data_IF_057199657561
#
_entry.id   IF_057199657561
#
_cell.length_a   1.000
_cell.length_b   1.000
_cell.length_c   1.000
_cell.angle_alpha   90.00
_cell.angle_beta   90.00
_cell.angle_gamma   90.00
#
_symmetry.space_group_name_H-M   'P 1'
#
loop_
_entity.id
_entity.type
_entity.pdbx_description
1 polymer ?
#
# COMPACT_ATOMS: atom_id res chain seq x y z
N UNK A 1 57.87 33.35 -31.24
CA UNK A 1 56.06 32.78 -31.46
C UNK A 1 56.06 31.46 -31.06
N UNK A 2 55.90 30.80 -30.08
CA UNK A 2 55.17 29.66 -29.79
C UNK A 2 54.58 29.60 -28.32
N UNK A 3 53.42 29.34 -28.79
CA UNK A 3 51.98 29.42 -28.39
C UNK A 3 51.55 28.17 -27.83
N UNK A 4 51.74 27.70 -26.51
CA UNK A 4 51.67 26.14 -25.96
C UNK A 4 49.88 26.39 -24.91
N UNK A 5 49.03 25.72 -26.69
CA UNK A 5 47.58 25.46 -25.91
C UNK A 5 47.36 24.13 -24.83
N UNK A 6 46.96 24.65 -23.55
CA UNK A 6 47.03 23.77 -22.52
C UNK A 6 45.49 22.71 -22.81
N UNK A 7 45.41 21.56 -23.13
CA UNK A 7 44.07 21.50 -23.25
C UNK A 7 43.59 20.64 -22.11
N UNK A 8 42.50 20.94 -21.16
CA UNK A 8 41.38 20.77 -20.13
C UNK A 8 40.96 19.72 -20.40
N UNK A 9 40.96 18.29 -20.01
CA UNK A 9 39.74 16.96 -20.44
C UNK A 9 38.85 17.35 -19.24
N UNK A 10 37.50 17.71 -19.03
CA UNK A 10 36.50 17.39 -18.31
C UNK A 10 36.15 15.87 -18.12
N UNK A 11 36.61 15.58 -17.17
CA UNK A 11 35.50 13.65 -16.91
C UNK A 11 34.72 14.94 -16.04
N UNK A 12 33.61 14.40 -16.68
CA UNK A 12 31.63 14.15 -16.17
C UNK A 12 31.61 12.56 -15.61
N UNK A 13 31.89 12.78 -14.31
CA UNK A 13 31.11 11.51 -13.48
C UNK A 13 30.11 11.57 -13.41
N UNK A 14 29.27 10.52 -14.31
CA UNK A 14 27.84 10.12 -13.53
C UNK A 14 27.57 9.31 -12.39
N UNK A 15 27.67 10.30 -11.79
CA UNK A 15 27.45 9.11 -10.27
C UNK A 15 25.64 8.78 -10.95
N UNK A 16 25.62 7.96 -10.23
CA UNK A 16 23.78 7.71 -10.19
C UNK A 16 23.41 8.46 -8.54
N UNK A 17 23.09 9.72 -8.14
CA UNK A 17 22.41 9.52 -7.00
C UNK A 17 20.46 8.68 -6.59
N UNK A 18 20.58 7.66 -6.05
CA UNK A 18 19.86 7.15 -5.66
C UNK A 18 18.92 8.01 -4.38
N UNK A 19 18.09 9.25 -5.02
CA UNK A 19 17.44 10.34 -4.15
C UNK A 19 16.44 9.20 -2.89
N UNK A 20 17.04 9.11 -2.43
CA UNK A 20 15.92 8.94 -0.73
C UNK A 20 14.99 10.04 -0.56
N UNK A 21 14.00 10.24 -1.15
CA UNK A 21 12.73 11.04 -1.08
C UNK A 21 13.20 11.86 0.05
N UNK A 22 13.25 13.03 0.34
CA UNK A 22 13.13 13.29 1.99
C UNK A 22 11.96 13.31 2.45
N UNK A 23 12.15 13.02 3.55
CA UNK A 23 10.91 12.83 4.25
C UNK A 23 10.48 14.13 4.96
N UNK A 24 10.08 14.83 3.86
CA UNK A 24 9.30 16.26 4.06
C UNK A 24 8.13 16.10 5.47
N UNK A 25 8.71 16.41 6.70
CA UNK A 25 7.64 16.94 7.23
C UNK A 25 7.02 18.32 7.41
N UNK A 26 5.82 17.90 7.22
CA UNK A 26 4.96 19.34 6.75
C UNK A 26 4.65 19.84 7.79
N UNK A 27 5.35 21.31 7.65
CA UNK A 27 4.98 22.03 8.99
C UNK A 27 3.60 23.28 8.87
N UNK A 28 2.78 22.81 9.36
CA UNK A 28 1.40 23.86 9.45
C UNK A 28 2.01 25.18 10.83
N UNK A 29 1.76 26.05 10.34
CA UNK A 29 1.79 27.45 11.14
C UNK A 29 0.00 27.68 11.45
N UNK A 30 0.04 27.24 12.29
CA UNK A 30 -1.15 28.01 13.48
C UNK A 30 -1.46 29.28 13.79
N UNK A 31 -2.49 30.43 13.63
CA UNK A 31 -1.97 31.41 14.30
C UNK A 31 -2.91 31.67 15.61
N UNK A 32 -2.83 32.11 16.94
CA UNK A 32 -3.95 32.24 17.88
C UNK A 32 -3.93 33.77 18.25
N UNK A 33 -3.96 34.50 17.59
CA UNK A 33 -4.30 35.66 18.08
C UNK A 33 -2.79 36.58 18.71
N UNK A 34 -2.04 35.67 19.57
CA UNK A 34 -1.17 36.53 19.63
C UNK A 34 0.41 36.38 18.87
N UNK A 35 0.29 34.95 18.95
CA UNK A 35 1.62 33.99 18.67
C UNK A 35 1.51 33.49 16.86
N UNK A 36 2.30 32.85 16.16
CA UNK A 36 2.81 32.30 15.49
C UNK A 36 3.05 30.72 15.82
N UNK A 37 2.43 29.63 16.08
CA UNK A 37 2.98 27.89 16.44
C UNK A 37 3.00 27.37 15.30
N UNK A 38 4.13 26.91 15.15
CA UNK A 38 4.72 26.33 14.38
C UNK A 38 4.28 24.46 14.48
N UNK A 39 3.59 23.53 14.12
CA UNK A 39 3.82 22.46 14.57
C UNK A 39 4.21 21.65 13.14
N UNK A 40 4.92 20.56 13.48
CA UNK A 40 5.87 19.82 12.85
C UNK A 40 4.65 18.65 13.03
N UNK A 41 4.07 18.55 11.93
CA UNK A 41 3.07 16.91 11.87
C UNK A 41 4.38 16.03 11.57
N UNK A 42 4.90 15.16 12.37
CA UNK A 42 5.60 13.96 12.33
C UNK A 42 4.73 12.60 11.77
N UNK A 43 4.68 12.46 10.37
CA UNK A 43 4.14 11.23 10.18
C UNK A 43 4.27 10.10 11.02
N UNK A 44 3.46 9.52 12.13
CA UNK A 44 4.31 8.37 12.54
C UNK A 44 4.28 7.24 11.82
N UNK A 45 5.20 6.84 11.68
CA UNK A 45 5.62 5.63 10.89
C UNK A 45 5.50 4.92 11.83
N UNK A 46 4.18 4.04 11.97
CA UNK A 46 4.12 3.12 12.35
C UNK A 46 4.82 2.01 11.46
N UNK A 47 5.73 1.32 12.18
CA UNK A 47 6.48 0.42 11.08
C UNK A 47 5.55 -0.51 10.80
N UNK A 48 5.54 -0.21 8.96
CA UNK A 48 4.85 -1.60 8.65
C UNK A 48 4.98 -2.92 9.24
N UNK A 49 4.21 -3.26 10.05
CA UNK A 49 4.22 -4.46 10.40
C UNK A 49 4.31 -6.08 9.63
N UNK A 50 4.63 -5.49 8.37
CA UNK A 50 5.06 -6.39 7.59
C UNK A 50 5.72 -5.45 6.24
N UNK A 51 6.72 -6.02 5.62
CA UNK A 51 7.57 -5.37 4.43
C UNK A 51 6.81 -5.92 3.47
N UNK A 52 5.87 -5.24 2.42
CA UNK A 52 5.95 -5.81 1.31
C UNK A 52 6.31 -6.33 0.13
N UNK A 53 6.46 -8.07 -0.14
CA UNK A 53 7.36 -8.59 -1.18
C UNK A 53 6.76 -8.40 -2.41
N UNK A 54 5.69 -8.27 -2.74
CA UNK A 54 4.97 -9.18 -4.32
C UNK A 54 3.29 -8.06 -4.19
N UNK A 55 3.36 -8.00 -5.82
CA UNK A 55 2.09 -7.76 -5.77
C UNK A 55 1.83 -8.63 -6.83
N UNK A 56 -0.08 -8.96 -6.97
CA UNK A 56 -0.37 -9.45 -8.19
C UNK A 56 -1.83 -9.32 -8.72
N UNK A 57 -2.55 -9.94 -10.27
CA UNK A 57 -3.82 -9.19 -9.84
C UNK A 57 -4.43 -10.90 -10.14
N UNK A 58 -4.38 -11.42 -9.51
CA UNK A 58 -4.57 -13.31 -9.46
C UNK A 58 -5.78 -13.28 -8.62
N UNK A 59 -6.58 -14.04 -8.66
CA UNK A 59 -7.89 -14.51 -7.91
C UNK A 59 -8.49 -15.58 -8.41
N UNK A 60 -10.03 -15.80 -7.94
CA UNK A 60 -10.81 -16.79 -8.57
C UNK A 60 -10.69 -16.26 -9.90
N UNK A 61 -11.06 -17.93 -10.53
CA UNK A 61 -11.16 -17.44 -11.88
C UNK A 61 -12.63 -16.44 -12.42
N UNK A 62 -13.78 -16.54 -11.19
CA UNK A 62 -15.40 -15.70 -11.28
C UNK A 62 -14.63 -14.25 -11.31
N UNK A 63 -13.16 -13.92 -10.92
CA UNK A 63 -13.08 -12.27 -10.79
C UNK A 63 -13.00 -12.01 -12.42
N UNK A 64 -12.69 -12.73 -13.52
CA UNK A 64 -13.41 -12.41 -15.18
C UNK A 64 -14.84 -11.87 -15.42
N UNK A 65 -15.30 -13.04 -13.91
CA UNK A 65 -16.92 -12.78 -14.87
C UNK A 65 -17.79 -11.77 -14.33
N UNK A 66 -19.21 -11.40 -14.78
CA UNK A 66 -19.63 -9.98 -14.66
C UNK A 66 -20.43 -10.18 -12.98
N UNK A 67 -20.10 -11.55 -12.22
CA UNK A 67 -20.86 -11.69 -10.80
C UNK A 67 -20.44 -10.66 -9.63
N UNK A 68 -18.70 -10.27 -10.07
CA UNK A 68 -17.66 -9.21 -9.47
C UNK A 68 -17.87 -8.18 -10.07
N UNK A 69 -18.02 -6.71 -9.45
CA UNK A 69 -17.61 -5.95 -9.97
C UNK A 69 -17.05 -4.68 -9.39
N UNK A 70 -16.27 -3.81 -9.70
CA UNK A 70 -15.52 -3.30 -8.75
C UNK A 70 -16.02 -2.20 -8.21
N UNK A 71 -17.32 -1.84 -8.35
CA UNK A 71 -18.41 -1.59 -7.30
C UNK A 71 -18.52 -2.37 -6.31
N UNK A 72 -18.46 -3.16 -6.25
CA UNK A 72 -18.69 -3.89 -4.95
C UNK A 72 -17.40 -3.73 -3.90
N UNK A 73 -16.52 -4.28 -4.67
CA UNK A 73 -15.14 -3.93 -3.78
C UNK A 73 -14.95 -2.56 -3.45
N UNK A 74 -15.25 -2.16 -4.18
CA UNK A 74 -15.05 -0.15 -3.19
C UNK A 74 -16.26 -0.40 -2.15
N UNK A 75 -17.17 -0.90 -1.99
CA UNK A 75 -17.94 -0.97 -1.07
C UNK A 75 -17.22 -1.65 -0.31
N UNK A 76 -17.15 -3.04 -0.14
CA UNK A 76 -16.19 -3.88 0.59
C UNK A 76 -15.36 -3.62 1.37
N UNK A 77 -14.47 -2.46 0.62
CA UNK A 77 -13.11 -1.71 1.17
C UNK A 77 -13.48 -0.13 2.13
N UNK A 78 -14.82 0.58 1.80
CA UNK A 78 -15.49 1.62 2.29
C UNK A 78 -16.12 0.61 3.92
N UNK A 79 -16.21 -0.38 3.84
CA UNK A 79 -16.80 -0.86 5.53
C UNK A 79 -15.56 -1.39 6.11
N UNK A 80 -14.44 -0.98 5.76
CA UNK A 80 -13.22 -1.16 6.74
C UNK A 80 -12.93 -0.29 7.45
N UNK A 81 -13.37 -1.15 8.75
CA UNK A 81 -12.82 0.33 10.67
C UNK A 81 -11.14 0.66 10.53
N UNK A 82 -10.86 1.57 9.85
CA UNK A 82 -8.93 1.54 10.35
C UNK A 82 -8.44 0.82 11.46
N UNK A 83 -8.91 1.38 12.95
CA UNK A 83 -8.43 1.02 13.98
C UNK A 83 -8.93 -0.84 14.64
N UNK A 84 -9.70 -0.98 13.49
CA UNK A 84 -9.63 -2.66 13.57
C UNK A 84 -8.70 -4.02 13.70
N UNK A 85 -9.09 -5.14 13.97
CA UNK A 85 -8.13 -5.93 13.35
C UNK A 85 -8.12 -7.04 12.96
N UNK A 86 -7.87 -7.75 11.79
CA UNK A 86 -8.30 -8.19 10.61
C UNK A 86 -7.38 -9.31 10.83
N UNK A 87 -7.77 -11.10 11.31
CA UNK A 87 -7.14 -11.88 11.11
C UNK A 87 -7.57 -13.21 10.37
N UNK A 88 -6.68 -13.96 9.84
CA UNK A 88 -6.50 -14.97 9.14
C UNK A 88 -7.64 -15.83 9.40
N UNK A 89 -8.68 -16.74 8.30
CA UNK A 89 -9.54 -17.90 8.67
C UNK A 89 -10.42 -17.92 9.39
N UNK A 90 -10.83 -16.76 9.32
CA UNK A 90 -12.38 -16.52 9.66
C UNK A 90 -13.16 -15.53 9.27
N UNK A 91 -14.48 -15.39 9.90
CA UNK A 91 -15.81 -14.43 9.89
C UNK A 91 -14.70 -12.74 9.71
N UNK A 92 -13.81 -12.52 10.90
CA UNK A 92 -12.93 -11.16 10.83
C UNK A 92 -11.71 -11.51 10.35
N UNK A 93 -11.74 -11.80 9.07
CA UNK A 93 -10.37 -11.79 7.92
C UNK A 93 -10.51 -10.51 7.01
N UNK A 94 -11.77 -10.19 7.15
CA UNK A 94 -12.21 -8.58 6.14
C UNK A 94 -13.36 -8.22 6.00
N UNK A 95 -13.78 -7.37 4.84
CA UNK A 95 -15.05 -7.24 4.72
C UNK A 95 -15.21 -7.69 3.33
N UNK A 96 -16.77 -7.73 3.06
CA UNK A 96 -17.52 -7.92 2.02
C UNK A 96 -18.39 -6.72 1.13
N UNK A 97 -19.08 -7.42 -0.09
CA UNK A 97 -20.41 -6.76 -0.36
C UNK A 97 -20.78 -7.46 -1.94
N UNK A 98 -21.56 -8.01 -1.63
CA UNK A 98 -22.07 -8.75 -2.98
C UNK A 98 -21.62 -10.22 -2.87
N UNK A 99 -20.27 -10.15 -3.96
CA UNK A 99 -19.52 -11.16 -4.93
C UNK A 99 -17.99 -10.57 -4.49
N UNK A 100 -17.71 -9.68 -3.38
CA UNK A 100 -16.07 -9.08 -3.42
C UNK A 100 -15.94 -9.33 -1.73
N UNK A 101 -15.14 -9.77 -1.71
CA UNK A 101 -14.13 -9.56 -0.39
C UNK A 101 -13.04 -9.12 -0.58
N UNK A 102 -12.88 -8.72 0.69
CA UNK A 102 -11.05 -7.64 1.15
C UNK A 102 -10.93 -8.28 2.36
N UNK A 103 -9.82 -9.48 2.40
CA UNK A 103 -9.70 -9.78 3.32
C UNK A 103 -7.92 -10.24 3.39
N UNK A 104 -7.38 -10.65 4.89
CA UNK A 104 -5.91 -11.20 4.86
C UNK A 104 -6.45 -12.41 5.31
N UNK A 105 -5.44 -12.93 4.40
CA UNK A 105 -5.20 -14.49 4.72
C UNK A 105 -3.58 -15.07 4.58
N UNK A 106 -3.14 -16.28 4.71
CA UNK A 106 -2.20 -16.85 4.55
C UNK A 106 -2.08 -17.95 3.54
N UNK A 107 -0.60 -17.04 2.64
CA UNK A 107 -0.32 -17.77 1.52
C UNK A 107 0.99 -19.17 1.59
N UNK A 108 1.65 -18.78 2.10
CA UNK A 108 2.44 -19.57 2.80
C UNK A 108 2.22 -20.79 3.56
N UNK A 109 1.03 -20.70 4.36
CA UNK A 109 0.53 -21.88 5.11
C UNK A 109 1.25 -21.91 6.96
N UNK A 110 1.56 -20.68 7.03
CA UNK A 110 2.06 -20.49 8.59
C UNK A 110 1.28 -19.67 9.28
N UNK A 111 0.50 -19.70 8.72
CA UNK A 111 -1.59 -19.28 9.55
C UNK A 111 -0.81 -17.73 10.63
N UNK A 112 -1.49 -17.34 11.05
CA UNK A 112 -1.51 -15.98 12.21
C UNK A 112 -1.80 -14.79 11.15
N UNK A 113 -1.78 -14.97 10.09
CA UNK A 113 -2.05 -13.59 9.81
C UNK A 113 -2.87 -12.47 10.20
N UNK A 114 -2.38 -11.37 10.16
CA UNK A 114 -3.18 -10.21 11.48
C UNK A 114 -2.86 -9.09 10.56
N UNK A 115 -3.73 -7.85 10.45
CA UNK A 115 -3.06 -6.90 9.76
C UNK A 115 -4.84 -6.11 10.42
N UNK A 116 -3.90 -4.95 10.72
CA UNK A 116 -4.45 -3.63 10.62
C UNK A 116 -5.68 -2.90 9.72
N UNK A 117 -6.88 -2.63 9.99
CA UNK A 117 -7.65 -1.89 9.05
C UNK A 117 -7.11 -1.05 8.06
N UNK A 118 -6.29 -0.19 8.71
CA UNK A 118 -5.31 0.92 7.97
C UNK A 118 -4.70 0.20 7.30
N UNK A 119 -4.12 -0.77 7.43
CA UNK A 119 -2.82 -1.70 6.34
C UNK A 119 -3.93 -2.48 5.30
N UNK A 120 -4.74 -3.38 5.80
CA UNK A 120 -6.35 -3.48 5.04
C UNK A 120 -6.92 -2.66 4.26
N UNK A 121 -6.33 -1.07 4.52
CA UNK A 121 -7.06 -0.24 3.24
C UNK A 121 -5.85 0.35 2.48
N UNK A 122 -4.44 0.29 3.04
CA UNK A 122 -3.14 0.85 2.17
C UNK A 122 -3.01 -0.81 0.81
N UNK A 123 -3.44 -1.43 1.73
CA UNK A 123 -3.34 -2.66 0.46
C UNK A 123 -4.13 -2.83 -0.85
N UNK A 124 -5.52 -3.14 0.16
CA UNK A 124 -6.49 -2.43 -1.10
C UNK A 124 -6.17 -1.72 -2.20
N UNK A 125 -5.87 0.06 -1.53
CA UNK A 125 -5.21 1.16 -2.64
C UNK A 125 -3.88 0.76 -3.43
N UNK A 126 -2.84 -0.02 -2.50
CA UNK A 126 -1.92 -0.54 -3.31
C UNK A 126 -2.06 -1.40 -4.79
N UNK A 127 -3.07 -2.34 -4.03
CA UNK A 127 -3.39 -3.21 -5.58
C UNK A 127 -4.00 -3.08 -6.79
N UNK A 128 -4.89 -2.09 -6.01
CA UNK A 128 -5.22 -0.94 -7.31
C UNK A 128 -4.53 0.20 -8.24
N UNK A 129 -3.61 0.59 -7.47
CA UNK A 129 -2.50 1.38 -8.24
C UNK A 129 -1.58 0.39 -9.18
N UNK A 130 -1.55 -0.59 -8.85
CA UNK A 130 -0.75 -1.82 -9.76
C UNK A 130 -1.68 -2.52 -10.79
N UNK A 131 -2.62 -1.78 -10.90
CA UNK A 131 -3.25 -1.72 -12.41
C UNK A 131 -4.53 -3.27 -12.35
N UNK A 132 -4.68 -3.43 -11.13
CA UNK A 132 -5.52 -4.88 -10.78
C UNK A 132 -7.14 -4.17 -10.86
N UNK A 133 -7.53 -4.09 -11.74
CA UNK A 133 -8.91 -4.07 -11.90
C UNK A 133 -10.42 -4.58 -10.91
N UNK A 134 -10.17 -5.78 -10.53
CA UNK A 134 -11.29 -5.91 -9.48
C UNK A 134 -10.83 -6.87 -8.54
N UNK A 135 -9.44 -8.37 -8.86
CA UNK A 135 -9.09 -8.91 -7.65
C UNK A 135 -7.77 -8.88 -7.64
N UNK A 136 -6.76 -8.91 -6.92
CA UNK A 136 -5.52 -9.31 -6.84
C UNK A 136 -5.17 -9.16 -4.98
N UNK A 137 -3.89 -9.50 -5.34
CA UNK A 137 -3.25 -9.64 -3.62
C UNK A 137 -1.67 -8.54 -3.41
N UNK A 138 -1.47 -8.33 -2.38
CA UNK A 138 -0.82 -7.52 -1.85
C UNK A 138 -0.11 -8.47 -1.23
N UNK A 139 0.81 -9.25 -1.13
CA UNK A 139 1.96 -10.27 -0.51
C UNK A 139 3.04 -9.38 0.60
N UNK A 140 2.78 -10.33 1.60
CA UNK A 140 3.92 -9.54 2.91
C UNK A 140 5.21 -10.71 2.90
N UNK A 141 6.57 -10.23 3.39
CA UNK A 141 7.56 -11.21 3.49
C UNK A 141 7.20 -12.26 4.70
N UNK A 142 6.43 -12.51 5.47
CA UNK A 142 6.07 -13.22 6.45
C UNK A 142 5.03 -14.09 5.99
N UNK A 143 4.58 -14.20 4.99
CA UNK A 143 3.52 -15.69 4.41
C UNK A 143 2.10 -14.88 4.24
N UNK A 144 2.01 -13.61 4.60
CA UNK A 144 0.56 -13.35 4.78
C UNK A 144 0.05 -12.43 3.55
N UNK A 145 -0.75 -12.29 3.44
CA UNK A 145 -1.72 -11.67 1.99
C UNK A 145 -2.74 -10.92 2.25
N UNK A 146 -3.06 -9.37 1.87
CA UNK A 146 -3.93 -9.39 1.85
C UNK A 146 -4.80 -9.23 0.47
N UNK A 147 -5.90 -9.85 0.09
CA UNK A 147 -6.56 -10.34 -0.98
C UNK A 147 -7.74 -9.65 -1.38
N UNK A 148 -7.87 -9.00 -2.23
CA UNK A 148 -9.26 -8.74 -3.38
C UNK A 148 -9.67 -10.21 -4.15
N UNK A 149 -11.13 -11.01 -3.56
CA UNK A 149 -11.50 -11.71 -4.50
C UNK A 149 -12.65 -11.46 -4.49
N UNK A 150 -13.38 -12.50 -5.43
CA UNK A 150 -14.02 -13.26 -5.68
C UNK A 150 -14.78 -14.03 -4.02
N UNK A 151 -15.66 -13.90 -3.39
CA UNK A 151 -16.86 -14.68 -2.95
C UNK A 151 -17.89 -15.03 -2.85
N UNK A 152 -18.30 -16.40 -2.60
CA UNK A 152 -19.69 -16.71 -3.00
C UNK A 152 -20.85 -16.05 -2.89
N UNK A 153 -21.10 -15.34 -1.32
CA UNK A 153 -22.09 -14.06 -1.34
C UNK A 153 -21.49 -13.63 0.34
N UNK A 154 -21.76 -12.41 0.44
CA UNK A 154 -21.67 -11.42 1.30
C UNK A 154 -23.64 -11.96 1.86
#
# INVERSE_FOLDING_TARGET
>A
MHSHIIKATFLVALGTAVSSAPNTASQVTLWNGTDNVSVTIGRSLEEPIFKRDSFNCKGSGLCSGPLITASQCQTAFNLIVPGNTYNAGGSASGTCSGHCGVFVQSYDGTGGCQVSGSQLQSSFNAIRANGCKKCGSDEFTNGCEVTINYVGSC
#
